data_IF_336013746940
#
_entry.id   IF_336013746940
#
_cell.length_a   1.000
_cell.length_b   1.000
_cell.length_c   1.000
_cell.angle_alpha   90.00
_cell.angle_beta   90.00
_cell.angle_gamma   90.00
#
_symmetry.space_group_name_H-M   'P 1'
#
loop_
_entity.id
_entity.type
_entity.pdbx_description
1 polymer ?
#
# COMPACT_ATOMS: atom_id res chain seq x y z
N UNK A 1 -41.24 60.00 15.65
CA UNK A 1 -41.84 58.71 16.09
C UNK A 1 -42.68 57.96 15.38
N UNK A 2 -41.94 56.70 14.61
CA UNK A 2 -42.47 55.64 13.71
C UNK A 2 -43.64 55.21 13.84
N UNK A 3 -45.44 55.65 13.57
CA UNK A 3 -46.05 55.02 14.10
C UNK A 3 -46.11 53.51 13.73
N UNK A 4 -46.48 52.49 14.60
CA UNK A 4 -46.77 51.11 14.78
C UNK A 4 -48.10 51.15 13.73
N UNK A 5 -47.78 49.92 13.22
CA UNK A 5 -48.62 49.24 12.54
C UNK A 5 -50.18 49.18 13.37
N UNK A 6 -49.67 48.64 14.42
CA UNK A 6 -50.97 48.42 15.84
C UNK A 6 -52.18 49.62 15.79
N UNK A 7 -50.57 51.11 15.80
CA UNK A 7 -51.25 52.26 15.73
C UNK A 7 -52.24 52.51 14.70
N UNK A 8 -51.74 52.30 13.28
CA UNK A 8 -51.91 52.70 12.07
C UNK A 8 -53.72 51.89 11.92
N UNK A 9 -53.52 50.81 12.34
CA UNK A 9 -54.98 49.66 12.20
C UNK A 9 -56.12 50.55 13.17
N UNK A 10 -55.50 51.01 14.46
CA UNK A 10 -56.60 51.21 15.30
C UNK A 10 -56.80 52.37 14.61
N UNK A 11 -56.43 53.67 14.38
CA UNK A 11 -56.73 54.63 13.07
C UNK A 11 -57.18 54.27 12.08
N UNK A 12 -57.35 53.25 11.04
CA UNK A 12 -58.07 53.08 9.90
C UNK A 12 -59.57 52.45 10.80
N UNK A 13 -60.00 51.85 11.51
CA UNK A 13 -60.99 51.37 12.39
C UNK A 13 -61.79 52.53 12.94
N UNK A 14 -61.11 53.69 13.46
CA UNK A 14 -61.57 54.41 14.26
C UNK A 14 -61.89 55.76 12.95
N UNK A 15 -61.56 55.95 12.13
CA UNK A 15 -61.01 56.56 10.54
C UNK A 15 -62.86 56.16 9.92
N UNK A 16 -63.00 54.97 9.72
CA UNK A 16 -64.05 53.84 8.69
C UNK A 16 -65.07 54.28 9.60
N UNK A 17 -65.84 54.34 10.81
CA UNK A 17 -66.60 54.93 11.96
C UNK A 17 -66.59 56.10 11.90
N UNK A 18 -66.05 57.17 11.69
CA UNK A 18 -66.15 58.53 11.50
C UNK A 18 -66.56 59.15 9.99
N UNK A 19 -66.02 58.65 8.98
CA UNK A 19 -65.50 59.66 7.76
C UNK A 19 -66.47 58.55 6.76
N UNK A 20 -66.77 57.04 6.84
CA UNK A 20 -67.32 56.25 5.81
C UNK A 20 -65.70 55.35 5.33
N UNK A 21 -65.91 54.17 4.25
CA UNK A 21 -64.88 53.40 4.29
C UNK A 21 -64.26 54.01 3.64
N UNK A 22 -64.35 54.62 2.03
CA UNK A 22 -63.53 55.55 0.59
C UNK A 22 -62.90 56.60 1.79
N UNK A 23 -63.57 57.91 2.64
CA UNK A 23 -62.50 58.56 2.81
C UNK A 23 -61.70 57.98 3.74
N UNK A 24 -61.64 56.70 4.73
CA UNK A 24 -60.69 56.31 5.45
C UNK A 24 -59.51 55.39 4.45
N UNK A 25 -60.06 54.80 3.62
CA UNK A 25 -59.18 54.35 2.59
C UNK A 25 -57.71 55.43 1.92
N UNK A 26 -58.60 56.25 1.93
CA UNK A 26 -57.76 57.27 0.92
C UNK A 26 -56.89 58.30 2.14
N UNK A 27 -57.17 58.20 3.61
CA UNK A 27 -56.49 58.33 4.38
C UNK A 27 -55.33 57.97 5.00
N UNK A 28 -55.52 56.34 4.86
CA UNK A 28 -54.66 55.46 4.81
C UNK A 28 -53.69 55.20 4.41
N UNK A 29 -54.07 55.28 2.83
CA UNK A 29 -52.80 55.44 2.02
C UNK A 29 -51.62 56.24 2.37
N UNK A 30 -52.14 57.46 2.71
CA UNK A 30 -51.05 58.65 3.04
C UNK A 30 -50.19 58.33 3.81
N UNK A 31 -50.55 57.09 4.95
CA UNK A 31 -50.29 56.48 6.54
C UNK A 31 -48.68 55.98 5.80
N UNK A 32 -47.28 56.35 6.16
CA UNK A 32 -46.67 55.40 5.87
C UNK A 32 -46.81 54.15 6.55
N UNK A 33 -46.25 52.86 6.19
CA UNK A 33 -46.32 51.99 6.94
C UNK A 33 -45.25 51.57 8.29
N UNK A 34 -45.74 51.18 9.08
CA UNK A 34 -44.39 51.38 9.77
C UNK A 34 -43.66 50.04 10.14
N UNK A 35 -42.87 49.78 10.27
CA UNK A 35 -41.81 48.37 10.09
C UNK A 35 -41.73 48.17 8.80
N UNK A 36 -41.69 48.34 7.82
CA UNK A 36 -41.39 47.65 6.78
C UNK A 36 -40.34 47.86 6.08
N UNK A 37 -39.10 48.83 6.67
CA UNK A 37 -38.26 49.45 6.48
C UNK A 37 -37.25 47.52 6.68
N UNK A 38 -37.43 47.04 7.83
CA UNK A 38 -36.55 46.12 8.47
C UNK A 38 -36.78 45.04 8.01
N UNK A 39 -37.86 44.49 7.20
CA UNK A 39 -38.27 42.86 6.73
C UNK A 39 -37.23 43.20 5.15
N UNK A 40 -36.90 41.33 5.18
CA UNK A 40 -36.63 41.58 4.03
C UNK A 40 -37.14 41.32 2.73
N UNK A 41 -36.57 42.28 1.73
CA UNK A 41 -37.31 42.51 0.37
C UNK A 41 -37.05 41.23 -0.39
N UNK A 42 -37.84 41.66 -1.47
CA UNK A 42 -37.43 39.87 -2.81
C UNK A 42 -36.34 40.01 -3.17
N UNK A 43 -35.52 41.51 -3.14
CA UNK A 43 -34.29 41.43 -3.76
C UNK A 43 -32.97 40.67 -2.78
N UNK A 44 -32.90 41.18 -1.38
CA UNK A 44 -32.30 40.60 -0.59
C UNK A 44 -32.33 38.90 -0.50
N UNK A 45 -33.30 38.00 -0.77
CA UNK A 45 -33.81 37.12 -0.83
C UNK A 45 -32.88 36.46 -2.71
N UNK A 46 -33.47 36.89 -3.49
CA UNK A 46 -32.33 36.89 -4.40
C UNK A 46 -31.41 36.91 -4.48
N UNK A 47 -30.39 37.98 -3.77
CA UNK A 47 -29.04 37.95 -3.40
C UNK A 47 -28.09 36.42 -2.54
N UNK A 48 -29.36 35.98 -1.35
CA UNK A 48 -28.82 35.32 -0.80
C UNK A 48 -29.13 34.00 -1.31
N UNK A 49 -29.90 33.97 -2.07
CA UNK A 49 -30.19 32.72 -3.03
C UNK A 49 -29.30 33.03 -4.55
N UNK A 50 -28.57 34.02 -4.34
CA UNK A 50 -27.35 33.52 -5.56
C UNK A 50 -26.29 33.56 -5.10
N UNK A 51 -26.25 33.90 -3.84
CA UNK A 51 -24.60 33.53 -3.11
C UNK A 51 -24.88 32.15 -2.44
N UNK A 52 -25.97 31.49 -2.13
CA UNK A 52 -26.25 29.94 -1.67
C UNK A 52 -25.56 28.85 -3.08
N UNK A 53 -25.95 29.36 -3.75
CA UNK A 53 -25.64 28.43 -5.24
C UNK A 53 -23.87 28.55 -5.47
N UNK A 54 -23.60 30.02 -5.47
CA UNK A 54 -22.14 30.03 -5.82
C UNK A 54 -21.14 29.04 -4.39
N UNK A 55 -21.56 29.13 -3.43
CA UNK A 55 -21.28 28.67 -1.95
C UNK A 55 -20.95 26.90 -2.64
N UNK A 56 -22.58 26.22 -2.84
CA UNK A 56 -22.96 24.87 -3.42
C UNK A 56 -22.06 24.87 -4.07
N UNK A 57 -21.83 25.67 -5.05
CA UNK A 57 -21.23 25.05 -6.31
C UNK A 57 -19.75 25.09 -6.54
N UNK A 58 -19.07 25.58 -5.40
CA UNK A 58 -17.97 25.84 -5.14
C UNK A 58 -17.14 24.34 -4.09
N UNK A 59 -18.25 24.10 -3.32
CA UNK A 59 -18.23 23.13 -2.11
C UNK A 59 -18.70 21.48 -3.23
N UNK A 60 -19.02 21.23 -4.26
CA UNK A 60 -19.14 20.43 -4.65
C UNK A 60 -18.04 20.19 -6.24
N UNK A 61 -17.51 21.58 -6.14
CA UNK A 61 -15.99 21.01 -7.29
C UNK A 61 -15.04 21.05 -6.30
N UNK A 62 -14.93 21.56 -4.68
CA UNK A 62 -13.86 21.32 -3.99
C UNK A 62 -14.07 19.70 -3.75
N UNK A 63 -15.25 19.01 -3.63
CA UNK A 63 -15.72 17.67 -2.46
C UNK A 63 -15.07 16.69 -4.45
N UNK A 64 -15.65 17.13 -5.62
CA UNK A 64 -14.98 16.35 -6.71
C UNK A 64 -13.39 16.51 -6.72
N UNK A 65 -12.81 17.59 -6.52
CA UNK A 65 -11.74 17.78 -6.81
C UNK A 65 -10.73 16.56 -5.80
N UNK A 66 -11.20 16.84 -4.42
CA UNK A 66 -10.30 16.04 -3.37
C UNK A 66 -10.70 14.32 -3.76
N UNK A 67 -12.43 14.50 -4.04
CA UNK A 67 -12.39 12.44 -4.75
C UNK A 67 -11.77 12.20 -5.77
N UNK A 68 -11.49 12.73 -6.43
CA UNK A 68 -10.17 12.89 -8.15
C UNK A 68 -8.67 12.52 -7.11
N UNK A 69 -8.47 12.94 -6.43
CA UNK A 69 -6.85 12.95 -5.61
C UNK A 69 -7.30 11.94 -4.95
N UNK A 70 -7.67 11.51 -4.27
CA UNK A 70 -8.41 10.03 -3.62
C UNK A 70 -7.83 8.73 -4.59
N UNK A 71 -8.46 9.17 -5.58
CA UNK A 71 -8.48 7.58 -6.51
C UNK A 71 -7.23 7.73 -7.33
N UNK A 72 -6.38 8.76 -7.65
CA UNK A 72 -5.39 8.63 -8.27
C UNK A 72 -4.15 8.59 -7.29
N UNK A 73 -4.71 8.74 -5.66
CA UNK A 73 -3.31 8.26 -4.96
C UNK A 73 -3.84 6.81 -4.58
N UNK A 74 -4.82 6.14 -4.63
CA UNK A 74 -5.40 4.77 -4.59
C UNK A 74 -4.84 4.14 -6.09
N UNK A 75 -4.97 4.60 -7.06
CA UNK A 75 -4.40 4.11 -8.25
C UNK A 75 -2.45 3.74 -8.42
N UNK A 76 -1.84 5.12 -7.29
CA UNK A 76 -0.54 5.13 -7.18
C UNK A 76 -0.06 3.67 -6.55
N UNK A 77 -0.59 3.89 -5.00
CA UNK A 77 -0.19 2.44 -3.70
C UNK A 77 -0.77 1.35 -4.79
N UNK A 78 -1.88 1.12 -5.56
CA UNK A 78 -2.21 -0.14 -5.98
C UNK A 78 -1.07 -0.62 -6.95
N UNK A 79 -0.45 0.55 -7.71
CA UNK A 79 0.84 -0.11 -8.66
C UNK A 79 1.98 -0.58 -7.61
N UNK A 80 2.29 0.71 -6.38
CA UNK A 80 3.20 0.07 -6.13
C UNK A 80 3.02 -0.98 -5.29
N UNK A 81 2.15 -1.95 -4.99
CA UNK A 81 1.75 -3.19 -4.38
C UNK A 81 2.03 -4.26 -5.12
N UNK A 82 1.51 -3.65 -6.69
CA UNK A 82 2.03 -4.80 -7.77
C UNK A 82 3.37 -4.53 -8.32
N UNK A 83 4.46 -3.63 -8.03
CA UNK A 83 5.83 -3.79 -7.99
C UNK A 83 6.61 -4.45 -6.65
N UNK A 84 6.26 -4.33 -5.44
CA UNK A 84 6.56 -5.10 -4.15
C UNK A 84 6.08 -6.54 -4.64
N UNK A 85 5.24 -6.60 -5.09
CA UNK A 85 4.21 -8.05 -5.27
C UNK A 85 5.81 -8.83 -6.67
N UNK A 86 6.30 -8.27 -7.04
CA UNK A 86 7.08 -8.71 -8.30
C UNK A 86 8.25 -9.14 -7.72
N UNK A 87 9.02 -7.74 -7.08
CA UNK A 87 10.19 -7.98 -6.53
C UNK A 87 10.51 -9.39 -5.61
N UNK A 88 8.94 -9.27 -4.71
CA UNK A 88 8.72 -10.90 -3.73
C UNK A 88 9.18 -11.88 -4.22
N UNK A 89 8.47 -11.98 -5.47
CA UNK A 89 8.65 -13.32 -7.01
C UNK A 89 9.47 -13.28 -6.85
N UNK A 90 10.43 -12.48 -7.45
CA UNK A 90 11.95 -12.18 -7.83
C UNK A 90 12.70 -13.03 -6.92
N UNK A 91 12.72 -12.11 -5.64
CA UNK A 91 13.65 -12.96 -4.58
C UNK A 91 13.30 -14.68 -4.28
N UNK A 92 11.81 -14.88 -4.40
CA UNK A 92 11.49 -16.29 -4.23
C UNK A 92 12.02 -17.26 -4.77
N UNK A 93 12.38 -16.99 -6.18
CA UNK A 93 13.06 -17.46 -7.60
C UNK A 93 14.73 -17.33 -6.65
N UNK A 94 14.76 -16.49 -6.73
CA UNK A 94 16.43 -16.95 -6.37
C UNK A 94 17.18 -17.51 -5.16
N UNK A 95 15.96 -17.58 -4.17
CA UNK A 95 16.15 -18.55 -3.10
C UNK A 95 16.14 -19.98 -3.31
N UNK A 96 15.30 -19.97 -4.28
CA UNK A 96 15.01 -21.40 -5.03
C UNK A 96 16.50 -21.79 -5.93
N UNK A 97 17.06 -20.53 -6.43
CA UNK A 97 18.40 -20.87 -7.25
C UNK A 97 19.67 -21.74 -6.38
N UNK A 98 19.49 -20.26 -5.67
CA UNK A 98 21.04 -20.69 -4.21
C UNK A 98 20.46 -22.28 -3.96
N UNK A 99 19.28 -22.46 -3.01
CA UNK A 99 19.08 -23.66 -3.11
C UNK A 99 19.52 -24.96 -3.27
N UNK A 100 19.55 -25.04 -4.68
CA UNK A 100 20.07 -26.16 -6.33
C UNK A 100 21.03 -25.91 -5.69
N UNK A 101 21.83 -24.71 -6.17
CA UNK A 101 23.29 -24.86 -6.06
C UNK A 101 24.17 -24.89 -4.79
N UNK A 102 23.19 -24.86 -3.66
CA UNK A 102 23.94 -25.56 -2.25
C UNK A 102 23.66 -27.36 -2.34
N UNK A 103 22.70 -27.79 -3.19
CA UNK A 103 22.47 -29.01 -3.00
C UNK A 103 23.45 -29.92 -4.14
N UNK A 104 23.86 -29.37 -5.53
CA UNK A 104 25.15 -29.98 -6.26
C UNK A 104 25.94 -29.48 -5.59
N UNK A 105 26.80 -28.53 -4.79
CA UNK A 105 27.99 -28.16 -3.92
C UNK A 105 28.29 -29.78 -3.13
N UNK A 106 26.48 -29.88 -2.64
CA UNK A 106 27.16 -30.73 -1.30
C UNK A 106 27.32 -32.57 -1.87
N UNK A 107 26.41 -32.52 -3.20
CA UNK A 107 26.81 -33.50 -4.41
C UNK A 107 28.18 -33.88 -4.39
N UNK A 108 28.62 -32.67 -5.30
CA UNK A 108 30.15 -32.77 -5.52
C UNK A 108 31.01 -33.44 -4.56
N UNK A 109 31.12 -32.31 -3.03
CA UNK A 109 31.75 -33.25 -1.88
C UNK A 109 31.66 -34.33 -1.66
N UNK A 110 30.66 -34.73 -1.27
CA UNK A 110 30.10 -36.04 -1.68
C UNK A 110 30.67 -37.13 -2.47
N UNK A 111 30.52 -37.39 -3.88
CA UNK A 111 31.66 -37.62 -4.75
C UNK A 111 33.17 -37.42 -4.23
N UNK A 112 33.44 -36.23 -3.97
CA UNK A 112 35.17 -35.97 -4.01
C UNK A 112 35.46 -36.70 -2.58
N UNK A 113 34.67 -36.95 -1.51
CA UNK A 113 34.76 -37.59 -0.60
C UNK A 113 35.04 -39.35 -0.92
N UNK A 114 34.42 -40.27 -1.81
CA UNK A 114 34.23 -40.87 -2.00
C UNK A 114 35.37 -41.59 -2.93
N UNK A 115 35.96 -40.69 -4.15
CA UNK A 115 37.24 -40.68 -4.53
C UNK A 115 38.46 -40.96 -3.76
N UNK A 116 38.27 -39.92 -2.57
CA UNK A 116 39.53 -39.90 -1.23
C UNK A 116 39.41 -41.18 -0.88
N UNK A 117 38.21 -41.76 -0.66
CA UNK A 117 38.26 -43.03 0.36
C UNK A 117 38.90 -44.47 -0.59
N UNK A 118 38.46 -44.64 -2.18
CA UNK A 118 39.01 -45.38 -2.99
C UNK A 118 40.08 -44.66 -3.09
N UNK A 119 40.69 -43.81 -3.34
CA UNK A 119 42.36 -43.46 -3.14
C UNK A 119 42.87 -44.10 -2.22
N UNK A 120 42.47 -44.02 -1.16
CA UNK A 120 43.20 -44.60 0.37
C UNK A 120 42.93 -45.95 0.24
N UNK A 121 41.96 -46.82 0.06
CA UNK A 121 41.86 -48.26 -0.09
C UNK A 121 42.82 -48.59 -0.93
N UNK A 122 42.84 -48.18 -2.56
CA UNK A 122 43.72 -48.45 -3.61
C UNK A 122 45.29 -48.20 -2.62
N UNK A 123 45.51 -47.41 -2.40
CA UNK A 123 47.47 -47.44 -1.48
C UNK A 123 47.37 -48.52 -0.25
N UNK A 124 46.61 -48.54 0.18
CA UNK A 124 46.62 -49.51 1.08
C UNK A 124 46.62 -51.13 0.85
N UNK A 125 46.30 -51.23 -0.52
CA UNK A 125 46.26 -52.37 -1.00
C UNK A 125 47.48 -53.05 -1.53
N UNK A 126 47.90 -51.67 -2.29
CA UNK A 126 48.94 -51.71 -2.87
C UNK A 126 50.21 -51.95 -2.46
N UNK A 127 50.79 -50.61 -1.18
CA UNK A 127 51.72 -51.75 0.00
C UNK A 127 50.93 -52.35 0.64
N UNK A 128 50.22 -53.10 0.50
CA UNK A 128 50.44 -54.43 1.33
C UNK A 128 50.85 -55.53 0.85
N UNK A 129 50.61 -55.58 -0.74
CA UNK A 129 50.80 -56.61 -1.85
C UNK A 129 51.89 -56.36 -2.13
N UNK A 130 53.11 -55.45 -2.05
CA UNK A 130 54.44 -54.79 -1.88
C UNK A 130 54.77 -55.66 -0.78
N UNK A 131 54.74 -55.16 0.64
CA UNK A 131 54.99 -55.84 1.35
C UNK A 131 55.05 -56.98 1.21
N UNK A 132 53.56 -58.36 1.17
CA UNK A 132 53.80 -59.54 0.93
C UNK A 132 54.86 -59.93 -0.07
N UNK A 133 55.04 -59.59 -1.58
CA UNK A 133 56.38 -60.06 -2.15
C UNK A 133 57.41 -59.16 -1.80
N UNK A 134 57.50 -58.77 -1.25
CA UNK A 134 59.18 -58.53 -0.32
C UNK A 134 59.32 -59.39 0.36
N UNK A 135 58.51 -59.76 1.66
CA UNK A 135 58.75 -60.77 2.25
C UNK A 135 58.73 -62.51 1.52
N UNK A 136 57.90 -62.65 0.67
CA UNK A 136 58.32 -63.69 0.30
C UNK A 136 59.31 -63.99 -0.71
N UNK A 137 60.26 -63.41 -1.66
CA UNK A 137 60.95 -62.92 -1.92
C UNK A 137 62.02 -63.17 -1.14
N UNK A 138 62.56 -62.40 -0.22
CA UNK A 138 63.71 -62.21 0.41
C UNK A 138 63.58 -63.45 1.59
N UNK A 139 62.33 -64.34 1.53
CA UNK A 139 62.32 -65.60 2.66
C UNK A 139 63.08 -66.46 1.27
N UNK A 140 62.33 -66.86 0.14
CA UNK A 140 63.09 -67.24 -0.87
C UNK A 140 64.70 -67.31 -0.97
N UNK A 141 65.41 -65.98 -1.27
CA UNK A 141 66.55 -65.94 -1.28
C UNK A 141 67.41 -66.76 0.05
N UNK A 142 66.93 -66.17 1.16
CA UNK A 142 67.73 -67.17 2.85
C UNK A 142 67.58 -68.14 2.68
N UNK A 143 66.17 -68.92 1.77
CA UNK A 143 66.21 -70.20 1.51
C UNK A 143 67.71 -70.72 0.67
N UNK A 144 67.37 -70.02 -0.24
CA UNK A 144 68.90 -70.22 -1.26
C UNK A 144 70.41 -70.17 -0.73
N UNK A 145 70.25 -69.21 -0.20
CA UNK A 145 71.36 -68.75 0.72
C UNK A 145 72.35 -69.88 1.83
N UNK A 146 71.08 -70.35 2.30
CA UNK A 146 71.00 -71.38 3.14
C UNK A 146 71.52 -72.73 2.62
N UNK A 147 70.95 -73.36 1.59
CA UNK A 147 71.74 -74.18 1.04
C UNK A 147 73.05 -74.06 0.59
N UNK A 148 72.97 -72.87 -0.39
CA UNK A 148 74.04 -72.62 -0.64
C UNK A 148 75.78 -72.48 0.27
N UNK A 149 75.37 -72.19 1.37
CA UNK A 149 76.52 -72.06 2.49
C UNK A 149 76.65 -73.74 3.24
N UNK A 150 75.36 -74.29 3.12
CA UNK A 150 75.03 -76.02 3.42
C UNK A 150 76.42 -76.52 2.72
N UNK A 151 76.70 -76.45 1.41
CA UNK A 151 77.09 -77.35 -0.06
C UNK A 151 78.15 -76.59 0.02
N UNK A 152 78.92 -75.45 0.47
CA UNK A 152 79.90 -75.27 0.29
C UNK A 152 81.16 -75.02 1.48
#
# INVERSE_FOLDING_TARGET
MSVDEISRIRLARRAVEVFGEAEAATLMEHLPLGGVSNLATKDDLKILGAELRLEMSELRSELRGEMSEIRADFGTLRGEFGTLRGEFGELKGDFGTLRGEFGELKGEFGTLRGEFGELRAYIEERFHRQTITMITTMSALMGILFVALKWA
#
